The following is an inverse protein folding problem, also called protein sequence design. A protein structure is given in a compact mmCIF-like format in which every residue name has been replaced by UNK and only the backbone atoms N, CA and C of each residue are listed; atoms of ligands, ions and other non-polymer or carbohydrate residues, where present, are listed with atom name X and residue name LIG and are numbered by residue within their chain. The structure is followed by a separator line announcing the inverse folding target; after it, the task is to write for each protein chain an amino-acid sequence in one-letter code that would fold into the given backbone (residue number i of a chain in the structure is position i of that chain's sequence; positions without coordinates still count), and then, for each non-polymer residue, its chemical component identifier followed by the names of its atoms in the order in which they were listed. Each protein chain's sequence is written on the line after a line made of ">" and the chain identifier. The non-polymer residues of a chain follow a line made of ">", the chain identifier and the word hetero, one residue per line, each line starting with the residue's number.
data_IF_331334749513
#
_entry.id   IF_331334749513
#
_cell.length_a   1.000
_cell.length_b   1.000
_cell.length_c   1.000
_cell.angle_alpha   90.00
_cell.angle_beta   90.00
_cell.angle_gamma   90.00
#
_symmetry.space_group_name_H-M   'P 1'
#
loop_
_entity.id
_entity.type
_entity.pdbx_description
1 polymer ?
#
# COMPACT_ATOMS: atom_id res chain seq x y z
N UNK A 1 6.24 -6.68 -5.54
CA UNK A 1 5.36 -7.42 -6.10
C UNK A 1 4.66 -6.77 -7.17
N UNK A 2 4.42 -7.08 -8.13
CA UNK A 2 3.74 -5.80 -9.16
C UNK A 2 2.08 -6.96 -9.45
N UNK A 3 0.72 -5.77 -8.95
CA UNK A 3 -0.82 -6.39 -9.51
C UNK A 3 -1.19 -5.17 -9.55
N UNK A 4 -2.44 -5.17 -9.39
CA UNK A 4 -3.74 -4.59 -10.01
C UNK A 4 -5.05 -4.61 -9.01
N UNK A 5 -5.58 -3.68 -8.71
CA UNK A 5 -6.75 -3.99 -8.25
C UNK A 5 -7.97 -3.61 -9.53
N UNK A 6 -9.54 -3.98 -9.21
CA UNK A 6 -10.56 -4.24 -10.21
C UNK A 6 -11.38 -4.71 -9.42
N UNK A 7 -12.68 -3.56 -10.09
CA UNK A 7 -14.15 -3.89 -9.74
C UNK A 7 -15.24 -4.27 -10.77
N UNK A 8 -16.28 -4.52 -10.97
CA UNK A 8 -17.56 -4.64 -11.79
C UNK A 8 -16.92 -3.91 -13.32
N UNK A 9 -16.22 -2.22 -12.96
CA UNK A 9 -16.09 -1.78 -13.71
C UNK A 9 -15.23 -2.56 -15.05
N UNK A 10 -14.39 -3.21 -14.24
CA UNK A 10 -13.83 -4.17 -15.23
C UNK A 10 -14.08 -5.66 -15.95
N UNK A 11 -15.57 -5.93 -16.05
CA UNK A 11 -16.00 -7.06 -16.21
C UNK A 11 -15.76 -7.87 -17.55
N UNK A 12 -15.42 -8.79 -17.23
CA UNK A 12 -14.72 -9.19 -18.50
C UNK A 12 -13.32 -9.48 -18.61
N UNK A 13 -12.95 -8.81 -17.51
CA UNK A 13 -11.36 -9.27 -17.68
C UNK A 13 -11.30 -10.40 -17.06
N UNK A 14 -9.70 -11.18 -17.60
CA UNK A 14 -9.08 -12.53 -16.96
C UNK A 14 -8.37 -12.31 -15.97
N UNK A 15 -8.29 -11.47 -15.22
CA UNK A 15 -7.05 -11.36 -14.03
C UNK A 15 -6.06 -12.09 -14.28
N UNK A 16 -6.17 -13.35 -14.27
CA UNK A 16 -5.59 -14.63 -14.19
C UNK A 16 -4.88 -14.71 -15.42
N UNK A 17 -5.13 -14.70 -16.73
CA UNK A 17 -4.19 -13.81 -17.71
C UNK A 17 -3.18 -13.08 -17.62
N UNK A 18 -3.23 -12.00 -17.05
CA UNK A 18 -2.39 -10.73 -17.02
C UNK A 18 -1.13 -11.21 -16.43
N UNK A 19 -0.02 -10.37 -16.69
CA UNK A 19 1.33 -10.40 -16.05
C UNK A 19 1.71 -10.05 -14.94
N UNK A 20 0.93 -10.57 -13.97
CA UNK A 20 1.09 -9.62 -12.19
C UNK A 20 0.86 -10.80 -11.43
N UNK A 21 1.49 -10.38 -10.07
CA UNK A 21 1.67 -11.25 -9.11
C UNK A 21 0.97 -11.43 -8.08
N UNK A 22 -0.29 -10.12 -7.80
CA UNK A 22 -1.51 -10.20 -7.02
C UNK A 22 -2.52 -9.31 -7.71
N UNK A 23 -3.77 -9.69 -7.04
CA UNK A 23 -4.57 -8.65 -7.78
C UNK A 23 -5.46 -8.95 -6.55
N UNK A 24 -6.41 -7.41 -6.21
CA UNK A 24 -7.22 -6.90 -5.43
C UNK A 24 -8.14 -6.69 -5.53
N UNK A 25 -9.56 -7.51 -5.18
CA UNK A 25 -10.69 -7.08 -5.74
C UNK A 25 -11.72 -6.39 -5.10
N UNK A 26 -12.68 -5.24 -5.60
CA UNK A 26 -13.68 -4.84 -4.75
C UNK A 26 -14.85 -6.20 -4.31
N UNK A 27 -15.05 -6.24 -3.19
CA UNK A 27 -15.95 -7.28 -2.41
C UNK A 27 -17.30 -6.36 -2.22
N UNK A 28 -17.71 -5.36 -1.44
CA UNK A 28 -18.47 -4.44 -0.58
C UNK A 28 -18.40 -3.34 -0.96
N UNK A 29 -19.61 -2.20 -0.86
CA UNK A 29 -19.56 -0.89 -0.85
C UNK A 29 -20.91 -0.59 0.06
N UNK A 30 -20.29 0.16 1.10
CA UNK A 30 -21.45 0.69 1.98
C UNK A 30 -22.68 -0.33 2.51
N UNK A 31 -23.46 -0.40 2.89
CA UNK A 31 -24.64 -1.51 2.95
C UNK A 31 -25.42 -1.32 2.15
N UNK A 32 -25.35 -3.24 1.36
CA UNK A 32 -26.34 -3.65 0.57
C UNK A 32 -26.03 -3.73 -0.50
N UNK A 33 -24.38 -3.23 -0.98
CA UNK A 33 -24.11 -3.61 -2.15
C UNK A 33 -22.50 -4.36 -2.52
N UNK A 34 -23.20 -5.63 -3.44
CA UNK A 34 -22.08 -6.51 -2.89
C UNK A 34 -21.25 -6.40 -4.51
N UNK A 35 -20.18 -6.62 -4.86
CA UNK A 35 -19.88 -6.56 -6.01
C UNK A 35 -19.91 -7.57 -7.36
N UNK A 36 -20.82 -7.67 -8.35
CA UNK A 36 -21.14 -9.18 -8.94
C UNK A 36 -19.65 -9.68 -9.76
N UNK A 37 -18.66 -8.88 -9.81
CA UNK A 37 -17.65 -9.90 -10.09
C UNK A 37 -16.43 -10.75 -9.27
N UNK A 38 -16.53 -10.09 -7.97
CA UNK A 38 -16.00 -10.38 -6.70
C UNK A 38 -15.60 -11.71 -7.01
N UNK A 39 -16.20 -12.74 -6.48
CA UNK A 39 -16.38 -13.91 -6.33
C UNK A 39 -16.22 -14.62 -7.85
N UNK A 40 -15.83 -14.18 -8.95
CA UNK A 40 -15.15 -14.56 -10.50
C UNK A 40 -14.30 -14.19 -10.50
N UNK A 41 -13.35 -13.22 -10.31
CA UNK A 41 -12.03 -12.52 -10.33
C UNK A 41 -11.46 -13.21 -9.05
N UNK A 42 -12.05 -13.55 -7.68
CA UNK A 42 -11.13 -13.86 -6.71
C UNK A 42 -11.13 -15.72 -6.83
N UNK A 43 -11.80 -16.49 -7.46
CA UNK A 43 -11.89 -17.75 -8.01
C UNK A 43 -11.14 -17.89 -8.87
N UNK A 44 -11.12 -17.20 -10.04
CA UNK A 44 -10.12 -17.30 -11.13
C UNK A 44 -8.58 -16.97 -10.41
N UNK A 45 -8.74 -16.16 -9.86
CA UNK A 45 -6.83 -15.90 -9.53
C UNK A 45 -6.36 -16.84 -8.26
N UNK A 46 -7.44 -17.34 -7.76
CA UNK A 46 -7.18 -18.22 -6.41
C UNK A 46 -6.50 -19.51 -7.44
N UNK A 47 -6.88 -19.95 -8.37
CA UNK A 47 -6.47 -20.98 -9.31
C UNK A 47 -4.97 -21.31 -9.80
N UNK A 48 -4.70 -19.69 -9.92
CA UNK A 48 -2.83 -19.22 -10.47
C UNK A 48 -2.16 -19.29 -9.02
N UNK A 49 -2.27 -20.10 -7.57
CA UNK A 49 -2.11 -20.04 -6.66
C UNK A 49 -1.24 -18.84 -6.23
N UNK A 50 -1.77 -17.48 -6.59
CA UNK A 50 -0.96 -16.28 -6.35
C UNK A 50 -1.97 -15.70 -5.25
N UNK A 51 -1.03 -14.16 -4.50
CA UNK A 51 -1.83 -13.66 -3.47
C UNK A 51 -2.83 -12.98 -3.70
N UNK A 52 -4.16 -12.71 -3.25
CA UNK A 52 -4.89 -12.36 -3.70
C UNK A 52 -5.50 -11.09 -2.68
N UNK A 53 -6.27 -9.91 -2.54
CA UNK A 53 -7.03 -9.17 -1.81
C UNK A 53 -8.56 -9.05 -1.74
N UNK A 54 -9.21 -8.82 -0.85
CA UNK A 54 -10.72 -7.79 -1.25
C UNK A 54 -10.80 -6.81 -0.32
N UNK A 55 -11.49 -5.32 -0.86
CA UNK A 55 -11.65 -4.80 -0.28
C UNK A 55 -13.32 -3.61 -0.44
N UNK A 56 -13.68 -3.72 0.52
CA UNK A 56 -14.68 -2.81 0.96
C UNK A 56 -14.95 -1.27 1.12
N UNK A 57 -15.33 -0.65 -0.15
CA UNK A 57 -15.36 0.64 -0.27
C UNK A 57 -16.74 1.68 0.86
N UNK A 58 -15.72 2.27 1.75
CA UNK A 58 -16.99 2.97 2.63
C UNK A 58 -17.40 3.91 2.44
N UNK A 59 -18.76 4.18 2.86
CA UNK A 59 -19.95 5.17 2.17
C UNK A 59 -20.10 6.17 3.87
N UNK A 60 -19.64 5.82 4.61
CA UNK A 60 -20.19 6.35 6.10
C UNK A 60 -21.42 6.08 6.31
N UNK A 61 -21.91 4.80 6.71
CA UNK A 61 -23.23 4.74 7.06
C UNK A 61 -22.10 4.32 8.93
N UNK A 62 -23.58 3.69 9.62
CA UNK A 62 -22.20 3.26 10.79
C UNK A 62 -20.91 2.12 10.52
N UNK A 63 -20.12 2.25 11.20
CA UNK A 63 -19.10 2.09 10.51
C UNK A 63 -18.75 0.44 11.30
N UNK A 64 -19.77 0.16 12.35
CA UNK A 64 -19.53 -1.32 13.12
C UNK A 64 -20.84 -2.02 11.79
N UNK A 65 -22.15 -1.19 11.62
CA UNK A 65 -23.24 -1.59 10.76
C UNK A 65 -22.07 -2.61 9.27
N UNK A 66 -21.68 -0.90 8.25
CA UNK A 66 -20.61 -1.20 7.62
C UNK A 66 -19.42 -2.21 7.54
N UNK A 67 -18.60 -2.29 8.33
CA UNK A 67 -17.52 -3.37 9.10
C UNK A 67 -18.73 -5.01 9.35
N UNK A 68 -19.81 -4.55 9.69
CA UNK A 68 -20.76 -6.29 9.90
C UNK A 68 -20.66 -6.78 8.75
N UNK A 69 -21.16 -5.55 7.66
CA UNK A 69 -21.92 -6.30 6.01
C UNK A 69 -20.37 -6.54 5.31
N UNK A 70 -19.35 -6.32 5.63
CA UNK A 70 -18.31 -6.26 4.77
C UNK A 70 -18.01 -8.00 4.93
N UNK A 71 -18.09 -8.29 6.51
CA UNK A 71 -17.61 -9.94 6.97
C UNK A 71 -18.77 -10.53 6.77
N UNK A 72 -20.57 -10.40 6.50
CA UNK A 72 -21.04 -10.98 6.50
C UNK A 72 -21.03 -11.81 4.93
N UNK A 73 -20.99 -10.70 3.85
CA UNK A 73 -20.83 -11.23 2.59
C UNK A 73 -19.26 -11.63 2.14
N UNK A 74 -18.45 -11.76 3.44
CA UNK A 74 -17.01 -12.12 2.71
C UNK A 74 -16.42 -13.40 3.28
N UNK A 75 -17.09 -14.59 4.42
CA UNK A 75 -16.75 -14.60 5.40
C UNK A 75 -15.64 -15.75 4.67
N UNK A 76 -15.90 -16.29 3.68
CA UNK A 76 -14.90 -17.46 3.55
C UNK A 76 -13.66 -17.04 2.74
N UNK A 77 -13.38 -15.18 2.93
CA UNK A 77 -12.48 -14.50 1.80
C UNK A 77 -11.01 -14.52 3.39
N UNK A 78 -11.91 -14.38 4.38
CA UNK A 78 -11.24 -13.96 5.57
C UNK A 78 -10.18 -15.07 5.78
N UNK A 79 -8.70 -14.96 6.42
CA UNK A 79 -7.89 -15.43 6.59
C UNK A 79 -7.24 -16.39 5.56
N UNK A 80 -7.44 -16.09 4.19
CA UNK A 80 -7.44 -16.20 2.77
C UNK A 80 -6.27 -15.41 2.01
N UNK A 81 -7.26 -14.33 2.05
CA UNK A 81 -7.05 -13.02 1.21
C UNK A 81 -6.52 -11.62 2.38
N UNK A 82 -6.02 -10.56 1.84
CA UNK A 82 -5.62 -9.57 2.59
C UNK A 82 -7.51 -8.75 2.86
N UNK A 83 -7.95 -8.66 3.50
CA UNK A 83 -9.06 -7.39 3.70
C UNK A 83 -8.59 -6.11 3.84
N UNK A 84 -9.06 -5.25 3.68
CA UNK A 84 -9.09 -3.53 3.08
C UNK A 84 -10.17 -2.97 3.18
N UNK A 85 -9.99 -1.84 3.98
CA UNK A 85 -10.66 -0.74 4.10
C UNK A 85 -10.27 0.01 3.38
N UNK A 86 -11.23 0.46 1.86
CA UNK A 86 -10.66 1.63 1.09
C UNK A 86 -11.85 2.85 1.81
N UNK A 87 -11.00 3.57 2.33
CA UNK A 87 -11.46 5.25 2.48
C UNK A 87 -11.08 6.04 1.85
N UNK A 88 -11.98 6.87 1.14
CA UNK A 88 -11.82 7.84 0.47
C UNK A 88 -12.91 8.60 -0.06
N UNK A 89 -13.71 8.48 1.15
CA UNK A 89 -14.74 9.50 1.10
C UNK A 89 -14.51 10.60 1.04
N UNK A 90 -15.75 11.61 1.21
CA UNK A 90 -15.59 13.05 1.04
C UNK A 90 -15.66 13.64 2.23
N UNK A 91 -15.76 13.17 3.27
CA UNK A 91 -15.44 13.50 4.55
C UNK A 91 -14.58 13.56 5.36
N UNK A 92 -13.53 14.18 4.97
CA UNK A 92 -11.80 14.58 5.62
C UNK A 92 -11.86 14.37 6.86
N UNK A 93 -11.18 13.75 7.15
CA UNK A 93 -10.86 13.44 9.03
C UNK A 93 -11.43 12.79 10.14
N UNK A 94 -12.58 11.72 9.08
CA UNK A 94 -13.47 11.04 10.04
C UNK A 94 -12.11 9.94 10.34
N UNK A 95 -11.30 9.90 10.78
CA UNK A 95 -10.18 9.00 11.57
C UNK A 95 -10.94 8.12 12.66
N UNK A 96 -11.74 8.59 13.48
CA UNK A 96 -12.78 7.90 14.31
C UNK A 96 -13.70 6.53 13.59
N UNK A 97 -14.13 7.14 12.37
CA UNK A 97 -15.10 6.17 11.44
C UNK A 97 -14.29 5.14 11.48
N UNK A 98 -12.70 5.22 10.81
CA UNK A 98 -11.90 4.42 10.42
C UNK A 98 -11.54 3.39 11.33
N UNK A 99 -11.47 3.86 12.77
CA UNK A 99 -10.80 3.42 13.87
C UNK A 99 -11.95 2.62 14.40
N UNK A 100 -13.47 2.75 14.40
CA UNK A 100 -14.66 2.01 14.40
C UNK A 100 -14.63 1.22 13.54
N UNK A 101 -14.64 1.27 12.30
CA UNK A 101 -14.72 -0.09 12.03
C UNK A 101 -14.07 -0.79 11.45
N UNK A 102 -12.45 -0.84 11.67
CA UNK A 102 -11.24 -1.36 11.82
C UNK A 102 -11.60 -2.51 13.29
N UNK A 103 -11.62 -1.72 14.24
CA UNK A 103 -12.08 -2.42 15.60
C UNK A 103 -13.22 -3.73 15.06
N UNK A 104 -14.41 -3.23 14.85
CA UNK A 104 -15.07 -4.07 14.78
C UNK A 104 -14.78 -5.20 13.86
N UNK A 105 -14.31 -4.90 12.88
CA UNK A 105 -14.22 -6.45 11.55
C UNK A 105 -12.85 -7.20 12.52
N UNK A 106 -11.76 -6.59 13.42
CA UNK A 106 -10.65 -7.21 13.88
C UNK A 106 -11.75 -8.03 15.04
N UNK A 107 -12.20 -7.61 15.92
CA UNK A 107 -13.44 -7.86 16.82
C UNK A 107 -13.92 -9.34 16.16
N UNK A 108 -14.46 -9.62 14.71
CA UNK A 108 -15.17 -10.46 14.25
C UNK A 108 -13.95 -11.09 13.52
N UNK A 109 -13.04 -10.92 13.24
CA UNK A 109 -12.02 -11.45 12.56
C UNK A 109 -10.73 -12.17 12.97
N UNK A 110 -10.20 -11.65 14.04
CA UNK A 110 -8.82 -11.42 14.19
C UNK A 110 -7.95 -10.72 14.00
N UNK A 111 -8.46 -10.49 12.20
CA UNK A 111 -7.51 -9.43 11.40
C UNK A 111 -7.52 -8.12 11.18
N UNK A 112 -6.39 -6.95 11.47
CA UNK A 112 -6.10 -5.86 11.51
C UNK A 112 -6.23 -5.78 9.84
N UNK A 113 -7.49 -5.40 9.43
CA UNK A 113 -7.49 -5.03 7.39
C UNK A 113 -6.41 -3.97 7.07
N UNK A 114 -6.27 -3.86 6.51
CA UNK A 114 -4.82 -2.66 5.94
C UNK A 114 -6.22 -1.43 5.45
N UNK A 115 -5.16 0.10 5.50
CA UNK A 115 -6.29 1.31 5.00
C UNK A 115 -5.68 1.24 3.99
N UNK A 116 -6.41 1.31 2.77
CA UNK A 116 -6.28 2.39 1.92
C UNK A 116 -6.75 3.74 1.77
N UNK A 117 -5.86 4.58 1.26
CA UNK A 117 -6.25 6.12 1.62
C UNK A 117 -5.11 6.75 0.35
N UNK A 118 -5.89 7.81 -0.07
CA UNK A 118 -4.72 8.59 -0.33
C UNK A 118 -3.37 9.19 0.14
N UNK A 119 -2.33 9.27 -0.72
CA UNK A 119 -1.10 10.00 0.18
C UNK A 119 -1.25 10.87 1.11
N UNK A 120 -1.75 11.88 0.67
CA UNK A 120 -2.20 13.77 1.04
C UNK A 120 -3.11 13.32 2.39
N UNK A 121 -3.20 12.38 2.47
CA UNK A 121 -4.54 12.10 4.18
C UNK A 121 -3.59 11.11 5.11
N UNK A 122 -2.56 10.94 4.60
CA UNK A 122 -1.45 9.52 5.65
C UNK A 122 -1.85 11.01 7.23
N UNK A 123 -0.99 11.94 7.17
CA UNK A 123 -1.18 12.86 8.12
C UNK A 123 -2.23 12.76 9.31
N UNK A 124 -3.44 12.94 8.97
CA UNK A 124 -4.32 13.01 9.31
C UNK A 124 -4.51 11.77 10.11
N UNK A 125 -3.72 10.82 10.29
CA UNK A 125 -3.89 9.48 11.05
C UNK A 125 -2.53 9.83 11.84
N UNK A 126 -2.18 11.16 12.06
CA UNK A 126 -1.15 11.10 13.58
C UNK A 126 -1.74 10.81 14.81
N UNK A 127 -1.19 9.89 15.83
CA UNK A 127 -1.63 9.84 16.85
C UNK A 127 -2.72 8.77 17.13
N UNK A 128 -2.83 8.00 16.06
CA UNK A 128 -3.93 6.97 15.35
C UNK A 128 -3.05 5.69 16.04
N UNK A 129 -3.77 4.73 16.54
CA UNK A 129 -3.33 3.26 16.90
C UNK A 129 -2.96 2.57 15.27
N UNK A 130 -4.30 3.28 14.50
CA UNK A 130 -4.18 2.49 13.21
C UNK A 130 -2.68 2.42 12.02
N UNK A 131 -2.11 3.42 12.13
CA UNK A 131 -0.61 3.27 11.69
C UNK A 131 0.72 2.31 12.27
N UNK A 132 -0.14 1.63 13.67
CA UNK A 132 0.18 0.71 14.37
C UNK A 132 0.33 -0.58 13.78
N UNK A 133 -1.19 -1.17 13.63
CA UNK A 133 -1.79 -1.97 13.62
C UNK A 133 -1.62 -2.87 12.25
N UNK A 134 -2.40 -1.62 11.18
CA UNK A 134 -2.84 -1.94 9.92
C UNK A 134 -1.91 -1.24 8.77
N UNK A 135 -1.42 -2.61 7.98
CA UNK A 135 -0.74 -2.46 6.41
C UNK A 135 -0.99 -1.14 5.75
N UNK A 136 -0.26 0.20 5.11
CA UNK A 136 -0.76 0.76 4.55
C UNK A 136 -1.26 0.65 3.28
N UNK A 137 -1.88 0.59 2.17
CA UNK A 137 -2.48 0.54 0.92
C UNK A 137 -2.19 2.24 0.50
N UNK A 138 -1.19 3.11 0.38
CA UNK A 138 -1.75 4.53 -0.17
C UNK A 138 -1.48 4.62 -1.71
N UNK A 139 -2.55 5.45 -2.08
CA UNK A 139 -3.36 5.71 -3.28
C UNK A 139 -1.81 7.41 -3.62
N UNK A 140 -1.14 7.26 -4.83
CA UNK A 140 -0.58 8.74 -5.18
C UNK A 140 0.14 8.47 -6.31
N UNK A 141 -0.26 9.21 -7.84
CA UNK A 141 0.30 9.20 -8.82
C UNK A 141 1.03 10.83 -9.21
N UNK A 142 2.02 10.46 -9.24
CA UNK A 142 3.25 11.61 -8.95
C UNK A 142 3.37 12.21 -10.27
N UNK A 143 2.73 11.02 -11.74
CA UNK A 143 2.49 11.70 -12.89
C UNK A 143 1.60 10.46 -13.34
N UNK A 144 1.16 11.03 -15.28
CA UNK A 144 0.57 9.95 -15.67
C UNK A 144 1.41 8.58 -16.00
N UNK A 145 1.24 7.37 -15.69
CA UNK A 145 1.78 6.27 -15.84
C UNK A 145 1.34 5.00 -16.67
N UNK A 146 1.47 4.48 -17.66
CA UNK A 146 0.87 3.05 -17.99
C UNK A 146 1.86 1.94 -17.72
N UNK A 147 2.68 2.15 -17.27
CA UNK A 147 3.70 0.72 -17.08
C UNK A 147 4.48 0.81 -15.84
N UNK A 148 4.09 -0.80 -15.66
CA UNK A 148 5.21 -0.39 -13.93
C UNK A 148 6.64 -0.41 -13.74
N UNK A 149 7.27 -0.04 -15.28
CA UNK A 149 8.66 0.63 -15.64
C UNK A 149 9.02 1.49 -14.92
N UNK A 150 7.76 2.54 -14.97
CA UNK A 150 7.67 3.77 -15.03
C UNK A 150 7.32 4.19 -13.02
N UNK A 151 7.03 3.34 -12.20
CA UNK A 151 6.75 3.31 -11.42
C UNK A 151 8.13 4.70 -10.42
N UNK A 152 9.08 3.69 -10.60
CA UNK A 152 10.38 4.16 -9.49
C UNK A 152 9.96 3.61 -8.01
N UNK A 153 10.75 4.64 -7.49
CA UNK A 153 10.49 4.87 -5.95
C UNK A 153 8.94 5.72 -5.58
N UNK A 154 8.40 5.32 -4.52
CA UNK A 154 7.16 6.12 -4.35
C UNK A 154 7.94 7.15 -3.64
N UNK A 155 7.57 8.52 -3.94
CA UNK A 155 7.66 9.97 -3.22
C UNK A 155 7.00 10.28 -2.72
N UNK A 156 6.06 9.78 -1.88
CA UNK A 156 5.07 10.64 -1.00
C UNK A 156 5.73 10.32 0.32
N UNK A 157 5.56 11.16 1.49
CA UNK A 157 5.51 11.48 2.48
C UNK A 157 4.12 10.83 3.52
N UNK A 158 4.45 9.63 4.22
CA UNK A 158 3.02 8.86 4.71
C UNK A 158 3.07 8.30 5.97
N UNK A 159 4.06 9.41 6.70
CA UNK A 159 3.97 9.45 8.58
C UNK A 159 2.33 9.58 8.74
N UNK A 160 1.56 8.76 9.56
CA UNK A 160 2.79 7.92 10.77
C UNK A 160 3.26 7.07 10.11
N UNK A 161 2.44 6.17 8.68
CA UNK A 161 3.26 4.83 8.82
C UNK A 161 4.86 5.19 8.17
N UNK A 162 5.64 3.98 8.89
CA UNK A 162 7.27 3.97 8.44
C UNK A 162 7.66 3.31 7.38
N UNK A 163 6.30 2.72 6.32
CA UNK A 163 6.40 2.46 4.74
C UNK A 163 5.19 1.85 4.76
N UNK A 164 4.74 1.96 3.48
CA UNK A 164 3.59 1.43 2.48
C UNK A 164 4.00 -0.18 2.12
N UNK A 165 2.91 -0.68 2.33
CA UNK A 165 2.87 -2.65 2.06
C UNK A 165 2.61 -2.63 1.00
N UNK A 166 1.47 -1.25 0.25
CA UNK A 166 0.89 -1.43 -1.16
C UNK A 166 1.19 0.10 -1.82
N UNK A 167 1.49 0.63 -2.75
CA UNK A 167 1.54 1.48 -3.60
C UNK A 167 0.70 1.68 -4.92
N UNK A 168 -0.31 2.16 -4.65
CA UNK A 168 -1.44 2.53 -5.99
C UNK A 168 -0.57 3.37 -6.63
N UNK A 169 -0.05 2.99 -7.83
CA UNK A 169 1.11 4.30 -8.36
C UNK A 169 0.15 5.07 -9.16
N UNK A 170 -0.95 4.50 -10.15
CA UNK A 170 -1.26 4.72 -11.44
C UNK A 170 -2.94 4.42 -11.42
N UNK A 171 -3.68 5.24 -11.83
CA UNK A 171 -4.90 4.76 -12.42
C UNK A 171 -4.91 4.77 -14.29
N UNK A 172 -3.99 4.55 -14.77
CA UNK A 172 -3.74 4.19 -16.59
C UNK A 172 -2.78 3.17 -16.75
N UNK A 173 -2.24 2.09 -16.12
CA UNK A 173 -2.13 1.02 -16.35
C UNK A 173 -2.13 0.21 -17.48
N UNK A 174 -1.55 0.14 -18.63
CA UNK A 174 -2.16 -0.55 -19.82
C UNK A 174 -1.49 -1.79 -19.34
N UNK A 175 -2.30 -3.17 -19.31
CA UNK A 175 -1.87 -4.21 -19.73
C UNK A 175 -3.07 -5.09 -20.53
N UNK A 176 -2.64 -5.55 -21.48
CA UNK A 176 -3.63 -6.68 -23.03
C UNK A 176 -4.46 -6.16 -22.84
N UNK A 177 -4.40 -4.54 -23.26
CA UNK A 177 -5.42 -3.61 -23.80
C UNK A 177 -6.27 -3.24 -22.81
N UNK A 178 -6.50 -3.47 -21.75
CA UNK A 178 -7.15 -2.71 -20.62
C UNK A 178 -6.19 -1.73 -19.87
N UNK A 179 -7.24 -0.82 -19.61
CA UNK A 179 -6.43 0.27 -18.57
C UNK A 179 -7.34 0.24 -17.02
N UNK A 180 -6.26 -0.09 -16.29
CA UNK A 180 -6.31 -0.73 -14.69
C UNK A 180 -5.72 0.55 -13.61
N UNK A 181 -6.24 0.14 -12.55
CA UNK A 181 -5.12 0.52 -11.54
C UNK A 181 -3.86 -0.14 -11.01
N UNK A 182 -2.63 0.32 -11.24
CA UNK A 182 -1.59 -0.38 -11.02
C UNK A 182 -1.17 -0.55 -9.67
N UNK A 183 -0.55 -1.58 -9.48
CA UNK A 183 -0.19 -1.31 -7.81
C UNK A 183 1.18 -2.27 -7.49
N UNK A 184 1.79 -1.66 -6.82
CA UNK A 184 3.59 -1.85 -6.30
C UNK A 184 3.24 -2.88 -5.07
N UNK A 185 3.21 -3.99 -4.55
CA UNK A 185 3.29 -4.44 -3.14
C UNK A 185 5.22 -4.31 -2.58
N UNK A 186 5.02 -3.79 -1.62
CA UNK A 186 6.44 -3.81 -0.98
C UNK A 186 6.61 -5.09 0.04
N UNK A 187 6.30 -6.22 -0.49
CA UNK A 187 6.22 -7.55 0.62
C UNK A 187 6.95 -8.51 -0.62
N UNK A 188 7.29 -9.70 -0.05
CA UNK A 188 6.91 -10.94 -0.46
C UNK A 188 5.54 -11.57 -0.22
N UNK A 189 5.34 -12.73 -0.86
CA UNK A 189 3.95 -13.99 -0.56
C UNK A 189 4.25 -14.22 0.87
N UNK A 190 4.88 -14.30 1.85
CA UNK A 190 4.90 -14.78 3.01
C UNK A 190 4.68 -13.71 4.00
N UNK A 191 4.99 -12.65 3.83
CA UNK A 191 4.66 -11.32 4.56
C UNK A 191 3.08 -11.01 4.28
N UNK A 192 3.08 -11.21 2.77
CA UNK A 192 1.12 -10.80 2.17
C UNK A 192 0.20 -11.92 3.04
N UNK A 193 0.32 -13.35 3.51
CA UNK A 193 -0.33 -14.16 3.92
C UNK A 193 -0.17 -13.69 5.68
N UNK A 194 0.85 -13.05 6.02
CA UNK A 194 0.45 -12.84 7.46
C UNK A 194 -0.49 -11.35 7.65
N UNK A 195 -0.36 -10.65 6.49
CA UNK A 195 -1.91 -9.69 6.41
C UNK A 195 -3.24 -10.18 6.51
N UNK A 196 -3.36 -11.52 5.52
CA UNK A 196 -4.53 -12.17 5.15
C UNK A 196 -5.17 -13.24 6.79
N UNK A 197 -3.85 -13.33 7.40
CA UNK A 197 -4.21 -14.36 8.54
C UNK A 197 -4.32 -13.44 9.92
N UNK A 198 -5.85 -14.43 10.84
CA UNK A 198 -5.82 -13.96 12.55
C UNK A 198 -4.26 -14.14 12.99
N UNK A 199 -3.66 -13.09 13.49
CA UNK A 199 -2.86 -12.92 14.57
C UNK A 199 -3.39 -12.52 16.44
N UNK A 200 -3.71 -13.82 16.32
CA UNK A 200 -4.47 -13.83 18.01
C UNK A 200 -2.62 -14.54 18.61
N UNK A 201 -1.52 -14.21 17.70
CA UNK A 201 -0.35 -14.45 18.60
C UNK A 201 0.52 -13.30 19.27
N UNK A 202 0.74 -12.84 20.28
CA UNK A 202 1.19 -12.04 21.38
C UNK A 202 2.33 -11.51 20.54
N UNK A 203 2.98 -12.05 19.42
CA UNK A 203 4.33 -11.64 19.26
C UNK A 203 3.95 -10.48 17.71
N UNK A 204 2.91 -10.22 18.02
CA UNK A 204 2.19 -9.13 17.06
C UNK A 204 2.44 -7.46 17.56
N UNK A 205 3.41 -6.96 17.45
CA UNK A 205 4.02 -5.86 17.47
C UNK A 205 4.94 -5.51 15.71
N UNK A 206 5.32 -6.50 15.16
CA UNK A 206 6.06 -6.59 13.91
C UNK A 206 4.81 -6.59 12.52
N UNK A 207 4.76 -5.75 12.45
CA UNK A 207 4.13 -5.06 10.59
C UNK A 207 5.53 -5.84 10.48
N UNK A 208 5.64 -6.47 8.96
CA UNK A 208 6.52 -6.91 8.00
C UNK A 208 7.20 -6.22 7.76
N UNK A 209 8.53 -5.67 8.35
CA UNK A 209 9.62 -4.92 8.58
C UNK A 209 10.00 -4.61 6.59
N UNK A 210 9.72 -3.09 6.72
CA UNK A 210 10.03 -2.77 5.31
C UNK A 210 11.19 -3.77 4.72
N UNK A 211 11.19 -3.35 3.66
CA UNK A 211 12.76 -3.75 2.44
C UNK A 211 13.14 -2.99 3.06
N UNK A 212 14.70 -3.56 3.65
CA UNK A 212 15.69 -2.67 3.44
C UNK A 212 16.38 -1.64 2.84
N UNK A 213 15.75 -0.36 2.82
CA UNK A 213 16.37 0.32 2.37
C UNK A 213 17.71 0.58 1.68
N UNK A 214 18.43 0.40 0.52
CA UNK A 214 19.31 0.50 0.32
C UNK A 214 19.92 2.11 0.75
N UNK A 215 21.44 2.09 0.53
CA UNK A 215 22.08 3.92 0.94
C UNK A 215 21.59 4.80 0.20
N UNK A 216 21.64 4.07 -1.22
CA UNK A 216 20.89 5.22 -2.54
C UNK A 216 19.70 5.24 -2.29
N UNK A 217 18.81 4.59 -1.72
CA UNK A 217 16.86 5.15 -1.16
C UNK A 217 17.57 6.76 -0.76
N UNK A 218 18.18 6.15 0.56
CA UNK A 218 18.38 7.55 1.47
C UNK A 218 18.75 8.66 1.21
N UNK A 219 20.11 8.45 0.47
CA UNK A 219 21.04 9.29 -0.91
C UNK A 219 19.78 10.18 -1.69
N UNK A 220 18.86 9.60 -2.53
CA UNK A 220 17.92 10.36 -3.06
C UNK A 220 16.62 10.79 -2.27
N UNK A 221 15.98 10.92 -1.17
CA UNK A 221 15.34 11.53 -0.35
C UNK A 221 16.39 12.68 0.26
N UNK A 222 17.45 12.56 1.01
CA UNK A 222 17.93 13.44 1.19
C UNK A 222 17.90 14.57 -0.24
N UNK A 223 18.80 14.21 -0.97
CA UNK A 223 18.79 14.98 -2.40
C UNK A 223 17.40 15.94 -2.93
N UNK A 224 16.48 15.08 -2.44
CA UNK A 224 14.52 15.80 -2.67
C UNK A 224 14.13 16.10 -1.41
N UNK A 225 15.44 16.21 -0.50
CA UNK A 225 14.98 17.70 1.17
C UNK A 225 13.98 16.74 2.04
N UNK A 226 13.58 15.80 1.86
CA UNK A 226 12.79 14.92 2.86
C UNK A 226 13.52 15.02 4.26
N UNK A 227 15.18 14.82 4.25
CA UNK A 227 15.54 14.91 5.59
C UNK A 227 15.76 16.24 6.27
N UNK A 228 15.59 17.26 5.26
CA UNK A 228 15.76 18.97 6.21
C UNK A 228 17.68 18.45 5.75
N UNK A 229 18.17 19.81 7.18
CA UNK A 229 19.38 20.47 6.40
C UNK A 229 20.43 19.58 7.92
N UNK A 230 21.47 19.74 8.03
CA UNK A 230 22.56 20.34 9.27
C UNK A 230 21.91 18.80 10.42
N UNK A 231 21.77 19.27 11.66
CA UNK A 231 20.81 18.88 12.58
C UNK A 231 19.99 17.98 12.22
N UNK A 232 18.82 18.87 11.60
CA UNK A 232 17.50 17.92 11.55
C UNK A 232 17.40 16.60 11.02
N UNK A 233 18.75 16.55 9.61
CA UNK A 233 18.87 15.42 8.63
C UNK A 233 19.57 14.51 9.64
N UNK A 234 20.38 14.71 10.31
CA UNK A 234 21.24 13.86 11.36
C UNK A 234 20.55 13.41 12.38
N UNK A 235 19.70 14.11 12.95
CA UNK A 235 18.60 13.83 13.83
C UNK A 235 17.71 12.18 13.41
N UNK A 236 17.29 12.85 11.99
CA UNK A 236 16.15 11.83 11.02
C UNK A 236 16.88 10.81 10.56
N UNK A 237 18.26 10.60 10.01
CA UNK A 237 19.10 9.37 9.49
C UNK A 237 19.66 8.66 10.75
N UNK A 238 19.64 9.24 11.93
CA UNK A 238 20.24 8.58 12.85
C UNK A 238 21.64 7.96 12.86
N UNK A 239 21.67 6.34 13.10
CA UNK A 239 23.13 5.56 12.62
C UNK A 239 23.67 5.35 11.51
N UNK A 240 22.61 5.64 10.16
CA UNK A 240 22.70 5.56 8.49
C UNK A 240 22.89 6.95 8.22
N UNK A 241 23.46 8.56 9.15
CA UNK A 241 23.47 9.49 8.32
C UNK A 241 24.89 9.36 8.03
N UNK A 242 25.94 9.22 8.30
CA UNK A 242 27.58 8.90 8.19
C UNK A 242 27.65 7.93 6.64
N UNK A 243 26.69 7.37 6.41
CA UNK A 243 27.12 6.14 5.18
C UNK A 243 26.20 7.08 4.24
N UNK A 244 25.34 7.62 4.63
CA UNK A 244 24.54 8.26 3.74
C UNK A 244 24.98 9.84 3.01
N UNK A 245 25.68 10.52 3.81
CA UNK A 245 26.46 11.79 4.05
C UNK A 245 27.37 11.13 3.03
N UNK A 246 28.57 10.53 3.11
CA UNK A 246 29.30 10.36 2.25
C UNK A 246 28.99 9.40 1.02
N UNK A 247 28.10 9.01 0.96
CA UNK A 247 27.31 8.50 -0.46
C UNK A 247 27.30 9.78 -0.98
N UNK A 248 26.52 10.42 -0.63
CA UNK A 248 26.16 12.04 -1.36
C UNK A 248 27.98 12.80 -1.67
N UNK A 249 28.41 12.50 -0.84
CA UNK A 249 29.71 14.06 -0.90
C UNK A 249 30.40 12.78 -2.05
N UNK A 250 30.31 11.29 -2.45
CA UNK A 250 30.95 10.63 -3.50
C UNK A 250 30.37 11.05 -4.84
N UNK A 251 29.18 11.13 -5.05
CA UNK A 251 28.16 11.19 -6.31
C UNK A 251 28.53 12.91 -6.61
N UNK A 252 28.59 13.66 -5.41
CA UNK A 252 29.24 14.99 -6.04
C UNK A 252 30.57 15.60 -6.44
N UNK A 253 31.60 14.06 -6.00
CA UNK A 253 33.06 14.24 -6.59
C UNK A 253 32.58 13.40 -8.01
N UNK A 254 31.87 12.73 -8.25
CA UNK A 254 32.11 12.26 -9.66
C UNK A 254 31.52 13.31 -10.46
N UNK A 255 30.03 13.87 -10.55
CA UNK A 255 29.99 15.38 -10.99
C UNK A 255 30.69 16.19 -11.23
N UNK A 256 31.39 16.31 -10.55
CA UNK A 256 32.34 17.42 -10.62
C UNK A 256 33.66 16.99 -11.91
N UNK A 257 33.99 16.15 -11.50
CA UNK A 257 35.60 15.50 -12.50
C UNK A 257 34.44 15.32 -13.95
N UNK A 258 33.19 14.55 -13.90
CA UNK A 258 32.19 14.91 -14.97
C UNK A 258 32.16 15.87 -16.02
N UNK A 259 31.79 16.57 -15.19
CA UNK A 259 32.05 18.64 -15.56
C UNK A 259 33.68 19.32 -16.22
N UNK A 260 34.69 18.62 -15.51
CA UNK A 260 35.78 19.11 -15.78
C UNK A 260 36.39 18.32 -16.99
N UNK A 261 35.44 17.28 -17.75
CA UNK A 261 35.96 16.30 -18.29
C UNK A 261 37.24 15.52 -18.07
N UNK A 262 37.13 14.94 -16.82
CA UNK A 262 38.10 14.35 -16.56
C UNK A 262 37.27 12.72 -16.55
N UNK A 263 37.91 11.50 -16.98
CA UNK A 263 37.64 10.49 -16.62
C UNK A 263 37.25 9.87 -15.38
N UNK A 264 35.63 9.05 -14.91
CA UNK A 264 35.69 9.07 -13.35
C UNK A 264 36.46 7.86 -13.13
N UNK A 265 37.49 7.70 -12.11
CA UNK A 265 38.15 6.54 -12.07
C UNK A 265 37.50 5.30 -11.43
#
# INVERSE_FOLDING_TARGET
>A
MRGIDISNWQAGISPSALPIDFCICKATEGLGYTDPCCDGFIEEFKATGKPWGFYHFARENEPEDEAQYFYDECRGYFGHGIPVLDYETSNYNNREWCERFLNKLHDLTGIWAMLYISASRCGEYENSWISDKCGLWVAGYPWDMDSYDQAGNMPYNIYPWSFAAIWQFTSGLILDGWKLDGDIAYMDVDAWMKYAQSNDNPQHGDNPKPPEKYIDDYVLEVLLGEYGDGEDRKRMLGDKYEMVQNRINELYQIAEEVIEGKEPC
#
